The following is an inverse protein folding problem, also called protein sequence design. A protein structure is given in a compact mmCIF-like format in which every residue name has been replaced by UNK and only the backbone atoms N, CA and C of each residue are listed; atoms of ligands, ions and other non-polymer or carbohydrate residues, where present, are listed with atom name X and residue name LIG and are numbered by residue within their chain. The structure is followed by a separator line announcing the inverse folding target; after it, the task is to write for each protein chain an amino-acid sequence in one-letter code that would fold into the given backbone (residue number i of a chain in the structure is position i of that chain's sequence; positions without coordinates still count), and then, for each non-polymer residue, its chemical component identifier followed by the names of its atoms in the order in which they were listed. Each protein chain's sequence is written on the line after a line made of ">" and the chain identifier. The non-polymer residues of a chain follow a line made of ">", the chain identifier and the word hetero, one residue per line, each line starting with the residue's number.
data_IF_376281139569
#
_entry.id   IF_376281139569
#
_cell.length_a   1.000
_cell.length_b   1.000
_cell.length_c   1.000
_cell.angle_alpha   90.00
_cell.angle_beta   90.00
_cell.angle_gamma   90.00
#
_symmetry.space_group_name_H-M   'P 1'
#
loop_
_entity.id
_entity.type
_entity.pdbx_description
1 polymer ?
#
# COMPACT_ATOMS: atom_id res chain seq x y z
N UNK A 1 6.77 -7.82 4.96
CA UNK A 1 7.79 -7.53 5.51
C UNK A 1 8.79 -6.34 4.71
N UNK A 2 9.60 -7.29 3.96
CA UNK A 2 10.71 -6.63 3.04
C UNK A 2 9.93 -5.19 2.52
N UNK A 3 9.10 -5.68 1.59
CA UNK A 3 9.02 -4.38 0.88
C UNK A 3 8.06 -3.25 1.65
N UNK A 4 7.74 -3.43 2.64
CA UNK A 4 7.44 -2.60 3.02
C UNK A 4 8.65 -1.50 3.73
N UNK A 5 9.25 -2.05 4.69
CA UNK A 5 10.92 -1.63 5.05
C UNK A 5 11.38 -1.10 4.21
N UNK A 6 11.72 -1.45 2.83
CA UNK A 6 12.38 -0.70 1.54
C UNK A 6 11.28 0.84 1.15
N UNK A 7 9.92 0.47 0.86
CA UNK A 7 9.29 1.20 0.79
C UNK A 7 9.29 2.84 1.78
N UNK A 8 9.46 2.57 3.56
CA UNK A 8 9.40 3.63 4.41
C UNK A 8 10.94 4.08 4.25
N UNK A 9 11.92 3.53 3.90
CA UNK A 9 13.39 3.53 4.01
C UNK A 9 13.42 4.69 3.03
N UNK A 10 13.09 4.11 1.55
CA UNK A 10 12.97 5.11 0.60
C UNK A 10 12.29 6.44 0.14
N UNK A 11 11.18 6.07 1.23
CA UNK A 11 9.97 7.37 1.41
C UNK A 11 11.19 8.73 2.91
N UNK A 12 11.67 7.96 3.82
CA UNK A 12 12.22 8.39 4.75
C UNK A 12 13.62 9.30 3.55
N UNK A 13 14.11 8.62 3.00
CA UNK A 13 15.65 9.10 2.30
C UNK A 13 14.84 10.43 1.14
N UNK A 14 13.56 10.11 0.80
CA UNK A 14 13.59 11.19 -0.61
C UNK A 14 13.14 12.64 0.46
N UNK A 15 12.16 12.15 1.48
CA UNK A 15 12.05 13.35 2.56
C UNK A 15 13.03 13.92 3.10
N UNK A 16 14.28 13.02 3.24
CA UNK A 16 15.74 14.41 3.95
C UNK A 16 16.05 14.86 2.97
N UNK A 17 15.98 14.29 1.37
CA UNK A 17 16.76 14.33 0.36
C UNK A 17 16.11 15.71 -0.39
N UNK A 18 14.67 15.83 -0.06
CA UNK A 18 13.90 17.41 -0.25
C UNK A 18 13.73 18.17 0.37
N UNK A 19 13.91 17.63 1.38
CA UNK A 19 13.97 19.00 2.69
C UNK A 19 15.04 19.67 2.82
N UNK A 20 16.38 19.27 2.47
CA UNK A 20 17.67 19.60 2.10
C UNK A 20 17.57 20.44 0.85
N UNK A 21 17.42 20.00 0.07
CA UNK A 21 17.37 20.67 -1.19
C UNK A 21 16.50 22.02 -1.54
N UNK A 22 15.22 21.97 -0.98
CA UNK A 22 14.16 22.87 -1.36
C UNK A 22 14.21 23.89 -0.10
N UNK A 23 14.32 23.43 0.98
CA UNK A 23 14.67 24.57 2.56
C UNK A 23 13.21 24.27 2.55
N UNK A 24 12.35 23.52 2.58
CA UNK A 24 10.83 23.72 2.97
C UNK A 24 10.98 23.61 4.47
N UNK A 25 10.10 24.74 5.23
CA UNK A 25 9.76 24.38 6.98
C UNK A 25 8.70 23.92 6.68
N UNK A 26 8.03 22.79 6.29
CA UNK A 26 7.32 22.09 6.20
C UNK A 26 7.03 20.98 7.32
N UNK A 27 5.49 21.16 8.23
CA UNK A 27 5.99 20.33 9.20
C UNK A 27 6.05 18.80 9.25
N UNK A 28 7.38 18.25 8.81
CA UNK A 28 7.32 17.09 8.68
C UNK A 28 7.09 15.87 9.52
N UNK A 29 6.80 16.50 11.03
CA UNK A 29 6.43 15.60 12.44
C UNK A 29 5.78 14.55 12.06
N UNK A 30 4.30 15.02 11.62
CA UNK A 30 3.58 14.17 11.18
C UNK A 30 3.70 13.08 10.56
N UNK A 31 3.78 13.39 9.59
CA UNK A 31 4.71 12.04 8.80
C UNK A 31 5.68 11.43 8.93
N UNK A 32 7.14 11.74 9.78
CA UNK A 32 7.42 11.13 10.38
C UNK A 32 7.43 10.39 11.38
N UNK A 33 6.21 10.91 11.76
CA UNK A 33 5.04 9.98 13.35
C UNK A 33 4.86 8.80 12.91
N UNK A 34 4.05 8.65 11.37
CA UNK A 34 3.49 7.57 10.49
C UNK A 34 4.27 6.73 10.04
N UNK A 35 5.69 7.22 9.62
CA UNK A 35 6.71 6.51 9.47
C UNK A 35 7.31 5.94 10.64
N UNK A 36 7.07 6.31 11.68
CA UNK A 36 7.99 5.73 12.99
C UNK A 36 6.11 4.81 13.38
N UNK A 37 5.52 4.70 12.95
CA UNK A 37 3.97 3.88 13.67
C UNK A 37 4.91 2.85 12.57
N UNK A 38 4.90 3.23 11.31
CA UNK A 38 5.46 2.22 10.63
C UNK A 38 6.05 1.56 10.77
N UNK A 39 7.70 1.82 11.60
CA UNK A 39 8.39 0.98 12.03
C UNK A 39 7.87 0.08 13.22
N UNK A 40 7.45 0.72 14.07
CA UNK A 40 6.77 0.11 15.33
C UNK A 40 5.76 -0.85 15.07
N UNK A 41 5.13 -1.01 13.53
CA UNK A 41 3.88 -1.77 13.74
C UNK A 41 4.72 -3.23 13.25
N UNK A 42 5.94 -3.06 12.09
CA UNK A 42 6.77 -4.00 11.45
C UNK A 42 7.37 -4.96 12.49
N UNK A 43 7.66 -4.25 13.74
CA UNK A 43 8.35 -4.53 15.02
C UNK A 43 7.20 -6.01 15.69
N UNK A 44 6.18 -5.76 15.98
CA UNK A 44 4.85 -6.14 16.37
C UNK A 44 4.71 -7.64 15.58
N UNK A 45 4.87 -6.87 14.63
CA UNK A 45 4.41 -8.33 12.99
C UNK A 45 5.79 -9.63 13.34
N UNK A 46 6.98 -8.76 13.35
CA UNK A 46 7.25 -9.33 13.56
C UNK A 46 7.61 -10.65 14.97
N UNK A 47 7.06 -10.12 16.13
CA UNK A 47 7.38 -10.70 17.29
C UNK A 47 6.00 -11.61 17.61
N UNK A 48 4.40 -11.20 16.67
CA UNK A 48 4.08 -11.95 16.67
C UNK A 48 3.48 -13.11 15.38
N UNK A 49 4.93 -12.92 14.60
CA UNK A 49 5.14 -14.23 13.82
C UNK A 49 5.20 -15.57 14.74
N UNK A 50 5.72 -15.32 15.93
CA UNK A 50 5.90 -16.95 17.22
C UNK A 50 4.59 -17.26 17.24
N UNK A 51 3.68 -16.52 17.55
CA UNK A 51 2.13 -16.70 17.88
C UNK A 51 1.11 -16.74 17.08
N UNK A 52 1.51 -16.50 15.84
CA UNK A 52 0.08 -16.40 14.74
C UNK A 52 0.54 -17.57 13.75
N UNK A 53 -0.66 -17.97 12.78
CA UNK A 53 -0.57 -18.52 11.95
C UNK A 53 -0.17 -18.05 10.33
N UNK A 54 1.20 -18.18 9.67
CA UNK A 54 1.23 -17.29 8.43
C UNK A 54 0.25 -16.63 7.33
N UNK A 55 -1.06 -17.52 7.51
CA UNK A 55 -2.19 -16.46 6.79
C UNK A 55 -2.59 -15.35 8.03
N UNK A 56 -2.78 -15.47 8.69
CA UNK A 56 -3.39 -14.41 10.07
C UNK A 56 -2.42 -13.29 9.76
N UNK A 57 -0.81 -13.88 10.09
CA UNK A 57 -0.12 -12.86 10.21
C UNK A 57 0.02 -12.08 8.54
N UNK A 58 -0.26 -12.51 8.00
CA UNK A 58 -0.26 -11.96 6.64
C UNK A 58 -1.25 -10.74 6.23
N UNK A 59 -2.61 -11.16 6.93
CA UNK A 59 -3.62 -10.66 6.85
C UNK A 59 -3.65 -9.56 7.67
N UNK A 60 -3.71 -9.83 8.69
CA UNK A 60 -2.84 -8.16 10.07
C UNK A 60 -2.13 -7.37 9.39
N UNK A 61 -1.32 -7.70 8.60
CA UNK A 61 -0.01 -7.11 8.33
C UNK A 61 -0.75 -6.24 6.85
N UNK A 62 -1.40 -6.68 5.97
CA UNK A 62 -1.85 -6.12 4.55
C UNK A 62 -2.75 -4.66 5.34
N UNK A 63 -3.55 -5.44 6.45
CA UNK A 63 -4.35 -4.43 7.25
C UNK A 63 -3.74 -3.00 7.21
N UNK A 64 -2.72 -3.15 8.26
CA UNK A 64 -2.07 -2.53 8.93
C UNK A 64 -1.06 -1.81 7.70
N UNK A 65 -0.72 -2.58 6.91
CA UNK A 65 0.07 -1.55 5.55
C UNK A 65 -1.25 -0.76 4.85
N UNK A 66 -2.12 -1.41 4.75
CA UNK A 66 -3.51 -0.34 4.14
C UNK A 66 -3.71 1.27 4.92
N UNK A 67 -3.61 0.63 6.19
CA UNK A 67 -3.58 2.08 7.49
C UNK A 67 -2.66 2.99 6.87
N UNK A 68 -1.41 2.19 7.40
CA UNK A 68 -0.64 3.16 7.11
C UNK A 68 -0.26 4.19 5.81
N UNK A 69 -0.45 3.13 4.85
CA UNK A 69 -0.67 4.32 3.90
C UNK A 69 -1.51 5.26 3.56
N UNK A 70 -2.93 5.05 3.89
CA UNK A 70 -3.65 6.03 4.56
C UNK A 70 -3.41 7.20 5.05
N UNK A 71 -2.79 6.83 6.38
CA UNK A 71 -2.16 8.07 7.61
C UNK A 71 -0.66 8.73 6.64
N UNK A 72 -0.16 7.70 5.40
CA UNK A 72 1.24 8.39 4.92
C UNK A 72 0.35 10.08 3.86
N UNK A 73 -1.09 9.04 3.35
CA UNK A 73 -1.44 9.71 2.42
C UNK A 73 -2.09 11.21 2.50
N UNK A 74 -3.18 11.03 4.03
CA UNK A 74 -3.73 12.16 4.75
C UNK A 74 -2.16 12.97 5.20
N UNK A 75 -1.21 12.64 5.69
CA UNK A 75 -0.36 13.56 5.74
C UNK A 75 0.42 14.61 5.04
N UNK A 76 0.12 13.45 3.56
CA UNK A 76 1.29 14.11 2.47
C UNK A 76 0.35 15.03 1.51
N UNK A 77 -0.42 15.80 1.77
CA UNK A 77 -1.52 16.46 0.95
C UNK A 77 -3.16 16.34 0.38
N UNK A 78 -3.83 14.65 0.89
CA UNK A 78 -4.49 14.43 0.53
C UNK A 78 -4.34 14.18 -0.95
N UNK A 79 -6.09 14.15 -1.39
CA UNK A 79 -6.92 13.84 -3.03
C UNK A 79 -5.53 14.40 -3.85
N UNK A 80 -4.73 15.64 -3.97
CA UNK A 80 -3.70 15.92 -4.31
C UNK A 80 -2.60 15.74 -4.74
N UNK A 81 -2.35 15.09 -3.55
CA UNK A 81 -0.96 14.02 -3.08
C UNK A 81 -1.17 12.85 -4.62
N UNK A 82 -0.24 12.84 -5.12
CA UNK A 82 0.11 11.17 -6.24
C UNK A 82 0.35 9.78 -5.95
N UNK A 83 1.00 10.34 -4.13
CA UNK A 83 1.19 8.94 -3.03
C UNK A 83 0.05 8.07 -3.05
N UNK A 84 -1.15 8.48 -3.54
CA UNK A 84 -2.37 7.41 -3.69
C UNK A 84 -1.82 5.79 -4.23
N UNK A 85 -0.74 6.12 -5.34
CA UNK A 85 -0.32 4.99 -5.56
C UNK A 85 0.00 3.77 -5.23
N UNK A 86 0.85 4.80 -3.87
CA UNK A 86 1.60 3.43 -2.69
C UNK A 86 0.30 2.23 -2.61
N UNK A 87 -0.80 2.32 -2.74
CA UNK A 87 -2.36 1.53 -2.27
C UNK A 87 -1.78 0.48 -3.30
N UNK A 88 -1.50 0.58 -4.62
CA UNK A 88 -1.23 -0.55 -5.54
C UNK A 88 -0.05 -1.92 -5.26
N UNK A 89 0.99 -1.25 -4.39
CA UNK A 89 2.27 -1.80 -3.87
C UNK A 89 1.58 -3.07 -2.73
N UNK A 90 0.46 -2.35 -1.37
CA UNK A 90 -0.12 -3.30 -0.56
C UNK A 90 -1.06 -4.31 -1.48
N UNK A 91 -1.55 -3.72 -2.61
CA UNK A 91 -2.57 -5.14 -3.23
C UNK A 91 -1.26 -6.04 -4.11
N UNK A 92 -0.47 -5.67 -4.49
CA UNK A 92 0.83 -6.55 -5.16
C UNK A 92 0.92 -7.54 -3.81
N UNK A 93 1.44 -6.51 -2.70
CA UNK A 93 1.64 -7.65 -1.97
C UNK A 93 0.92 -9.23 -1.20
N UNK A 94 -0.29 -8.57 -0.70
CA UNK A 94 -1.27 -9.04 -0.73
C UNK A 94 -1.15 -10.12 -1.90
N UNK A 95 -1.64 -10.17 -3.00
CA UNK A 95 -1.56 -10.92 -3.79
C UNK A 95 -0.72 -11.91 -3.64
N UNK A 96 0.67 -11.60 -3.90
CA UNK A 96 1.80 -12.49 -3.32
C UNK A 96 1.74 -13.42 -2.34
N UNK A 97 1.24 -12.98 -1.18
CA UNK A 97 1.51 -13.87 0.37
C UNK A 97 -0.06 -14.53 0.84
N UNK A 98 -1.02 -13.85 0.42
CA UNK A 98 -2.41 -14.86 0.83
C UNK A 98 -3.23 -15.29 -0.53
N UNK A 99 -4.13 -15.74 -0.13
CA UNK A 99 -5.08 -16.28 -1.26
C UNK A 99 -5.45 -15.14 -2.26
N UNK A 100 -6.43 -15.61 -3.76
CA UNK A 100 -6.06 -14.73 -5.03
C UNK A 100 -7.74 -13.06 -4.23
N UNK A 101 -8.54 -14.44 -3.05
CA UNK A 101 -9.81 -13.26 -2.76
C UNK A 101 -9.10 -12.02 -1.70
N UNK A 102 -7.69 -12.11 -1.09
CA UNK A 102 -7.53 -11.06 -0.47
C UNK A 102 -6.91 -10.09 -1.34
N UNK A 103 -6.30 -10.29 -2.45
CA UNK A 103 -5.75 -8.92 -3.57
C UNK A 103 -7.28 -8.25 -3.51
N UNK A 104 -8.19 -8.73 -3.89
CA UNK A 104 -9.75 -7.60 -3.74
C UNK A 104 -10.05 -7.19 -2.73
N UNK A 105 -9.91 -7.97 -1.63
CA UNK A 105 -10.32 -7.77 -0.15
C UNK A 105 -9.59 -5.70 0.00
N UNK A 106 -8.16 -6.48 -0.25
CA UNK A 106 -7.03 -5.08 -0.26
C UNK A 106 -7.62 -3.95 -1.14
N UNK A 107 -7.70 -3.95 -2.40
CA UNK A 107 -8.36 -3.44 -3.40
C UNK A 107 -9.56 -2.50 -2.42
N UNK A 108 -10.22 -3.52 -2.49
CA UNK A 108 -11.68 -2.66 -1.35
C UNK A 108 -11.43 -1.87 -0.14
N UNK A 109 -10.60 -2.14 0.46
CA UNK A 109 -10.21 -1.65 1.97
C UNK A 109 -9.07 -0.17 1.06
N UNK A 110 -8.71 -0.10 0.37
CA UNK A 110 -7.47 0.97 -0.47
C UNK A 110 -8.67 2.12 -0.67
N UNK A 111 -9.95 1.71 -1.49
CA UNK A 111 -11.08 2.51 -1.87
C UNK A 111 -11.83 3.11 -1.08
N UNK A 112 -12.10 2.25 0.11
CA UNK A 112 -12.96 2.60 1.22
C UNK A 112 -11.57 3.83 1.91
N UNK A 113 -10.47 3.46 2.78
CA UNK A 113 -10.00 4.81 3.04
C UNK A 113 -9.79 5.69 2.31
N UNK A 114 -9.65 5.70 1.20
CA UNK A 114 -9.36 6.72 0.17
C UNK A 114 -10.68 7.35 -0.13
N UNK A 115 -11.53 6.68 -0.31
CA UNK A 115 -13.19 7.45 -0.42
C UNK A 115 -13.56 8.13 1.32
N UNK A 116 -13.14 7.76 2.33
CA UNK A 116 -13.20 8.60 3.62
C UNK A 116 -12.35 9.69 3.44
N UNK A 117 -11.14 9.34 3.31
CA UNK A 117 -10.30 10.80 3.03
C UNK A 117 -10.75 11.72 2.30
N UNK A 118 -10.94 11.12 1.48
CA UNK A 118 -11.66 12.52 0.52
C UNK A 118 -13.05 12.59 1.13
N UNK A 119 -14.43 12.43 1.34
CA UNK A 119 -15.43 12.50 1.95
C UNK A 119 -14.73 13.53 3.36
N UNK A 120 -13.85 13.45 4.54
CA UNK A 120 -13.50 14.30 5.24
C UNK A 120 -12.50 15.65 4.74
N UNK A 121 -12.36 15.15 3.64
CA UNK A 121 -11.44 16.43 3.16
C UNK A 121 -12.88 17.84 2.24
N UNK A 122 -13.58 16.36 1.87
CA UNK A 122 -14.26 17.46 1.19
C UNK A 122 -15.75 18.35 2.19
N UNK A 123 -15.51 17.36 3.12
CA UNK A 123 -16.70 18.08 4.01
C UNK A 123 -15.99 19.19 5.16
N UNK A 124 -15.01 19.04 4.72
CA UNK A 124 -14.00 20.34 5.71
C UNK A 124 -13.49 19.80 7.34
N UNK A 125 -13.81 18.59 7.60
CA UNK A 125 -13.75 17.83 8.75
C UNK A 125 -12.43 17.79 9.08
N UNK A 126 -11.37 17.35 8.28
CA UNK A 126 -9.43 17.67 8.22
C UNK A 126 -9.09 18.39 7.23
N UNK A 127 -8.37 19.41 7.14
CA UNK A 127 -7.58 19.92 6.52
C UNK A 127 -5.95 19.14 6.72
N UNK A 128 -5.63 18.70 5.31
CA UNK A 128 -4.80 18.04 5.09
C UNK A 128 -3.53 18.61 5.49
N UNK A 129 -2.25 18.33 6.09
CA UNK A 129 -1.02 19.18 6.29
C UNK A 129 -1.01 19.08 4.49
N UNK A 130 -0.49 20.00 3.88
CA UNK A 130 0.29 20.25 2.97
C UNK A 130 1.12 20.22 2.51
N UNK A 131 1.91 19.59 2.78
CA UNK A 131 3.17 19.24 2.48
C UNK A 131 3.68 19.61 1.40
N UNK A 132 3.26 20.10 -0.10
CA UNK A 132 3.31 20.90 -1.32
C UNK A 132 2.53 22.22 -0.85
N UNK A 133 2.58 23.10 -1.90
CA UNK A 133 1.41 24.30 -2.05
C UNK A 133 0.63 24.20 -2.45
N UNK A 134 -0.47 24.21 -1.97
CA UNK A 134 -1.93 24.41 -2.49
C UNK A 134 -1.92 24.17 -4.03
N UNK A 135 -2.31 23.30 -4.55
CA UNK A 135 -3.18 23.61 -5.88
C UNK A 135 -4.47 24.37 -5.82
N UNK A 136 -4.36 25.49 -6.32
CA UNK A 136 -5.58 26.05 -6.67
C UNK A 136 -6.50 25.82 -7.60
N UNK A 137 -6.61 24.24 -7.56
CA UNK A 137 -7.40 23.75 -8.06
C UNK A 137 -8.86 23.55 -7.57
N UNK A 138 -9.97 24.92 -7.80
CA UNK A 138 -11.20 25.03 -7.34
C UNK A 138 -11.22 23.46 -7.52
N UNK A 139 -12.27 22.95 -6.10
CA UNK A 139 -12.87 21.65 -6.03
C UNK A 139 -14.27 21.26 -6.95
N UNK A 140 -13.87 21.49 -8.41
CA UNK A 140 -14.86 20.95 -9.09
C UNK A 140 -14.91 19.54 -8.68
N UNK A 141 -16.74 19.50 -8.60
CA UNK A 141 -16.94 17.80 -7.88
C UNK A 141 -16.24 16.68 -9.41
N UNK A 142 -16.84 17.31 -10.40
CA UNK A 142 -16.20 16.08 -11.67
C UNK A 142 -14.67 16.07 -11.37
N UNK A 143 -13.78 16.70 -10.98
CA UNK A 143 -12.21 16.45 -10.92
C UNK A 143 -12.15 15.39 -9.69
N UNK A 144 -12.90 15.30 -8.75
CA UNK A 144 -12.71 14.35 -7.74
C UNK A 144 -13.32 13.28 -8.17
N UNK A 145 -14.95 13.24 -8.70
CA UNK A 145 -15.54 11.67 -8.98
C UNK A 145 -14.49 10.98 -10.10
N UNK A 146 -13.44 11.85 -11.27
CA UNK A 146 -12.87 11.18 -12.11
C UNK A 146 -11.38 10.60 -11.34
N UNK A 147 -11.01 11.43 -10.42
CA UNK A 147 -9.83 10.87 -9.90
C UNK A 147 -10.53 9.33 -8.62
N UNK A 148 -11.24 9.18 -8.10
CA UNK A 148 -11.75 8.20 -7.29
C UNK A 148 -12.56 7.01 -8.46
N UNK A 149 -12.85 7.41 -9.51
CA UNK A 149 -12.94 6.55 -10.35
C UNK A 149 -11.71 5.70 -10.99
N UNK A 150 -10.69 6.76 -11.30
CA UNK A 150 -9.56 5.77 -11.89
C UNK A 150 -8.71 5.47 -10.89
N UNK A 151 -9.04 5.35 -9.49
CA UNK A 151 -8.35 4.90 -8.55
C UNK A 151 -8.92 3.53 -8.07
N UNK A 152 -10.44 3.72 -8.13
CA UNK A 152 -11.56 2.41 -8.48
C UNK A 152 -10.65 1.40 -9.22
N UNK A 153 -10.87 1.81 -10.81
CA UNK A 153 -10.00 0.97 -11.78
C UNK A 153 -8.63 0.76 -11.63
N UNK A 154 -7.97 1.56 -11.26
CA UNK A 154 -6.60 1.04 -11.43
C UNK A 154 -6.39 0.04 -10.70
N UNK A 155 -6.60 0.27 -9.27
CA UNK A 155 -6.82 -1.07 -8.03
C UNK A 155 -7.05 -2.24 -8.20
N UNK A 156 -8.66 -2.15 -8.77
CA UNK A 156 -9.32 -3.70 -8.92
C UNK A 156 -8.01 -4.48 -10.54
N UNK A 157 -8.09 -3.14 -10.84
CA UNK A 157 -7.19 -4.16 -12.53
C UNK A 157 -5.51 -4.43 -11.71
N UNK A 158 -5.14 -3.72 -11.46
CA UNK A 158 -3.72 -4.23 -10.62
C UNK A 158 -3.76 -5.69 -9.36
N UNK A 159 -5.12 -5.81 -8.59
CA UNK A 159 -5.31 -6.74 -7.69
C UNK A 159 -5.70 -7.43 -8.71
N UNK A 160 -6.87 -7.69 -10.09
CA UNK A 160 -7.09 -8.70 -11.18
C UNK A 160 -5.83 -9.08 -11.61
N UNK A 161 -4.57 -8.48 -12.07
CA UNK A 161 -3.27 -9.06 -12.47
C UNK A 161 -2.56 -9.53 -11.82
N UNK A 162 -2.38 -9.32 -10.80
CA UNK A 162 -1.23 -9.44 -9.71
C UNK A 162 -1.77 -10.79 -8.92
N UNK A 163 -3.34 -10.71 -9.01
CA UNK A 163 -3.91 -12.07 -8.36
C UNK A 163 -3.68 -13.27 -9.48
N UNK A 164 -4.01 -12.65 -10.66
CA UNK A 164 -3.73 -13.89 -11.95
C UNK A 164 -2.43 -14.16 -12.08
N UNK A 165 -1.21 -13.43 -11.78
CA UNK A 165 0.00 -13.97 -12.08
C UNK A 165 0.52 -14.38 -10.65
N UNK A 166 0.41 -14.34 -9.81
CA UNK A 166 0.73 -15.03 -8.32
C UNK A 166 0.17 -16.62 -8.48
N UNK A 167 -1.52 -16.17 -8.57
CA UNK A 167 -1.46 -18.13 -9.15
C UNK A 167 -1.18 -18.91 -10.26
N UNK A 168 -1.08 -18.32 -11.53
CA UNK A 168 0.24 -19.00 -12.55
C UNK A 168 1.32 -19.47 -11.79
N UNK A 169 1.79 -18.28 -11.27
CA UNK A 169 3.53 -19.11 -10.64
C UNK A 169 3.26 -20.05 -10.06
N UNK A 170 2.23 -20.14 -9.27
CA UNK A 170 1.88 -21.20 -8.18
C UNK A 170 1.82 -22.81 -8.91
N UNK A 171 0.92 -22.19 -10.22
CA UNK A 171 0.75 -23.41 -10.76
C UNK A 171 2.61 -23.92 -11.34
N UNK A 172 2.61 -23.28 -12.18
CA UNK A 172 4.62 -23.44 -12.76
C UNK A 172 5.01 -24.16 -12.55
N UNK A 173 5.44 -23.48 -10.84
CA UNK A 173 5.89 -24.27 -9.71
C UNK A 173 5.39 -25.30 -9.11
N UNK A 174 4.18 -25.68 -9.47
CA UNK A 174 4.01 -26.76 -8.50
C UNK A 174 4.15 -27.74 -9.94
N UNK A 175 4.00 -27.64 -11.66
CA UNK A 175 4.62 -28.60 -12.59
C UNK A 175 5.84 -28.80 -12.75
N UNK A 176 6.93 -27.80 -12.05
CA UNK A 176 8.16 -27.82 -12.05
C UNK A 176 8.68 -28.82 -10.95
N UNK A 177 8.22 -28.63 -10.08
CA UNK A 177 8.84 -29.77 -8.60
C UNK A 177 7.84 -31.27 -8.93
N UNK A 178 6.63 -31.50 -9.71
CA UNK A 178 6.08 -32.82 -9.80
C UNK A 178 7.56 -33.61 -11.30
N UNK A 179 7.47 -32.49 -12.21
CA UNK A 179 8.63 -32.68 -12.91
C UNK A 179 10.00 -33.22 -12.76
N UNK A 180 10.42 -32.61 -11.37
CA UNK A 180 11.87 -32.75 -11.02
C UNK A 180 11.46 -33.71 -10.30
N UNK A 181 10.63 -34.33 -9.99
CA UNK A 181 10.52 -35.74 -8.49
C UNK A 181 10.31 -37.01 -9.49
N UNK A 182 9.76 -36.76 -11.11
CA UNK A 182 9.55 -37.91 -11.77
C UNK A 182 11.27 -37.88 -12.67
N UNK A 183 11.26 -37.06 -12.88
CA UNK A 183 12.96 -37.17 -13.33
C UNK A 183 14.21 -37.54 -12.38
N UNK A 184 13.67 -37.55 -10.84
CA UNK A 184 14.70 -37.97 -9.91
C UNK A 184 14.49 -40.03 -10.33
N UNK A 185 13.17 -39.99 -10.20
CA UNK A 185 12.81 -41.57 -9.88
C UNK A 185 13.05 -42.31 -11.06
N UNK A 186 13.30 -41.80 -12.37
CA UNK A 186 13.41 -42.36 -13.75
C UNK A 186 15.22 -42.77 -13.90
N UNK A 187 15.60 -41.93 -12.57
CA UNK A 187 17.17 -41.81 -12.59
C UNK A 187 17.64 -43.26 -11.58
N UNK A 188 16.75 -43.34 -11.12
CA UNK A 188 16.67 -44.42 -9.90
C UNK A 188 16.48 -46.22 -10.17
#
# INVERSE_FOLDING_TARGET
>A
MFLRVFFLTGFVILLLTFQQRLGITAPIGPLCMVIGVGFFLSLIYAALFRFLTLTENASLQVAGDLLLVGGILFTTGGIDSPISFLFLFVIIASSLTLPRAAAYLAASGAIIIYGVLVDLEYFGIITPIYLFPESKLSFESGYVFYVIFLNIVSYYTIAYLSSFLSHRLRIVKEELVRASINLEEQRA
#
